data_IF_285068068576
#
_entry.id   IF_285068068576
#
_cell.length_a   1.000
_cell.length_b   1.000
_cell.length_c   1.000
_cell.angle_alpha   90.00
_cell.angle_beta   90.00
_cell.angle_gamma   90.00
#
_symmetry.space_group_name_H-M   'P 1'
#
loop_
_entity.id
_entity.type
_entity.pdbx_description
1 polymer ?
#
# COMPACT_ATOMS: atom_id res chain seq x y z
N UNK A 1 76.45 -56.26 -7.68
CA UNK A 1 76.64 -58.45 -8.15
C UNK A 1 75.93 -59.40 -7.06
N UNK A 2 75.15 -59.75 -8.28
CA UNK A 2 74.12 -61.23 -7.75
C UNK A 2 74.64 -61.72 -6.40
N UNK A 3 73.39 -61.99 -5.94
CA UNK A 3 73.11 -64.10 -5.52
C UNK A 3 72.19 -63.84 -4.50
N UNK A 4 71.22 -64.86 -5.15
CA UNK A 4 70.14 -65.62 -4.18
C UNK A 4 70.31 -66.96 -3.44
N UNK A 5 69.81 -67.38 -2.54
CA UNK A 5 69.22 -67.40 -1.13
C UNK A 5 70.25 -68.03 -0.44
N UNK A 6 69.68 -68.59 0.82
CA UNK A 6 68.39 -70.07 1.24
C UNK A 6 67.81 -70.04 2.24
N UNK A 7 66.66 -70.87 2.15
CA UNK A 7 65.47 -71.55 2.69
C UNK A 7 66.47 -72.21 4.14
N UNK A 8 65.74 -71.86 5.67
CA UNK A 8 64.60 -72.86 5.69
C UNK A 8 64.72 -72.49 7.24
N UNK A 9 63.52 -73.37 7.98
CA UNK A 9 63.21 -73.90 9.23
C UNK A 9 62.93 -72.89 10.47
N UNK A 10 62.22 -72.13 10.71
CA UNK A 10 60.76 -73.31 11.80
C UNK A 10 61.26 -73.36 13.44
N UNK A 11 60.87 -72.50 14.34
CA UNK A 11 60.76 -72.53 15.42
C UNK A 11 59.40 -72.30 15.85
N UNK A 12 58.56 -72.78 16.73
CA UNK A 12 57.38 -72.06 17.66
C UNK A 12 57.86 -71.04 18.25
N UNK A 13 56.84 -70.20 18.76
CA UNK A 13 56.26 -69.24 19.61
C UNK A 13 55.32 -68.37 19.91
N UNK A 14 54.64 -68.94 20.84
CA UNK A 14 53.87 -68.45 21.57
C UNK A 14 53.02 -67.47 21.29
N UNK A 15 51.26 -67.88 21.10
CA UNK A 15 50.12 -67.16 21.27
C UNK A 15 49.73 -66.08 22.35
N UNK A 16 50.37 -65.05 22.05
CA UNK A 16 49.04 -63.85 22.95
C UNK A 16 47.97 -63.13 21.92
N UNK A 17 46.87 -63.74 22.80
CA UNK A 17 45.62 -63.57 22.54
C UNK A 17 45.57 -61.93 22.49
N UNK A 18 45.51 -61.44 21.98
CA UNK A 18 44.76 -60.28 21.57
C UNK A 18 43.27 -60.05 21.37
N UNK A 19 42.36 -59.92 22.88
CA UNK A 19 40.92 -60.03 22.77
C UNK A 19 40.84 -58.18 22.11
N UNK A 20 40.58 -58.40 20.79
CA UNK A 20 40.38 -56.84 20.55
C UNK A 20 38.71 -57.05 20.43
N UNK A 21 38.16 -55.50 21.51
CA UNK A 21 36.97 -55.42 21.61
C UNK A 21 36.62 -54.88 20.21
N UNK A 22 35.09 -55.39 20.07
CA UNK A 22 34.48 -54.76 18.52
C UNK A 22 33.55 -54.07 19.25
N UNK A 23 33.55 -52.78 19.19
CA UNK A 23 33.15 -51.59 19.94
C UNK A 23 32.23 -51.72 18.80
N UNK A 24 30.54 -52.06 18.90
CA UNK A 24 29.70 -52.05 18.04
C UNK A 24 29.13 -50.79 17.83
N UNK A 25 29.75 -49.34 16.90
CA UNK A 25 28.81 -48.35 17.62
C UNK A 25 27.72 -48.06 16.65
N UNK A 26 26.29 -48.02 17.48
CA UNK A 26 25.34 -47.90 17.25
C UNK A 26 24.93 -46.35 16.95
N UNK A 27 24.98 -46.01 15.16
CA UNK A 27 24.35 -44.65 15.33
C UNK A 27 23.41 -44.87 15.49
N UNK A 28 22.84 -44.06 16.36
CA UNK A 28 21.67 -43.39 16.24
C UNK A 28 21.15 -42.50 15.51
N UNK A 29 20.43 -42.81 14.59
CA UNK A 29 19.90 -41.83 13.77
C UNK A 29 18.96 -40.89 14.46
N UNK A 30 18.99 -39.90 14.90
CA UNK A 30 18.30 -38.89 15.36
C UNK A 30 17.80 -38.60 14.29
N UNK A 31 15.89 -38.63 13.75
CA UNK A 31 15.18 -38.08 12.80
C UNK A 31 15.42 -36.23 13.09
N UNK A 32 16.61 -35.65 12.02
CA UNK A 32 16.39 -34.57 11.23
C UNK A 32 14.77 -33.88 11.36
N UNK A 33 14.72 -33.80 12.66
CA UNK A 33 13.13 -32.77 12.00
C UNK A 33 13.26 -31.65 11.35
N UNK A 34 13.11 -31.66 10.28
CA UNK A 34 12.50 -30.43 9.15
C UNK A 34 11.94 -29.37 9.94
N UNK A 35 12.36 -28.61 10.96
CA UNK A 35 11.87 -27.22 11.07
C UNK A 35 10.78 -26.46 10.09
N UNK A 36 9.86 -27.33 9.07
CA UNK A 36 9.20 -26.49 8.28
C UNK A 36 8.53 -25.05 8.83
N UNK A 37 9.22 -24.04 8.41
CA UNK A 37 9.35 -22.71 8.72
C UNK A 37 7.57 -22.37 8.46
N UNK A 38 6.89 -21.85 9.78
CA UNK A 38 5.61 -22.21 10.41
C UNK A 38 5.28 -20.83 9.19
N UNK A 39 4.50 -21.23 7.61
CA UNK A 39 4.23 -20.74 6.79
C UNK A 39 3.26 -19.17 6.98
N UNK A 40 3.76 -18.07 6.97
CA UNK A 40 3.79 -16.56 7.55
C UNK A 40 2.22 -16.08 6.48
N UNK A 41 1.20 -16.02 7.97
CA UNK A 41 -0.02 -16.01 8.10
C UNK A 41 -0.23 -14.77 6.82
N UNK A 42 -1.44 -14.90 5.81
CA UNK A 42 -1.74 -14.05 4.80
C UNK A 42 -1.90 -12.19 5.29
N UNK A 43 -1.40 -11.10 5.19
CA UNK A 43 -1.84 -10.18 5.41
C UNK A 43 -3.28 -9.53 5.42
N UNK A 44 -3.62 -9.97 4.49
CA UNK A 44 -5.34 -10.15 4.54
C UNK A 44 -6.07 -10.31 5.73
N UNK A 45 -5.51 -11.09 6.47
CA UNK A 45 -6.08 -11.27 7.94
C UNK A 45 -6.30 -10.75 8.87
N UNK A 46 -4.73 -9.96 8.68
CA UNK A 46 -4.46 -8.52 9.56
C UNK A 46 -5.60 -7.85 10.30
N UNK A 47 -6.69 -7.31 8.91
CA UNK A 47 -7.44 -6.67 8.68
C UNK A 47 -8.46 -7.16 10.32
N UNK A 48 -8.60 -8.43 10.02
CA UNK A 48 -9.78 -8.92 11.34
C UNK A 48 -8.83 -9.19 12.44
N UNK A 49 -7.68 -9.27 13.02
CA UNK A 49 -6.75 -9.50 14.05
C UNK A 49 -7.19 -8.36 15.24
N UNK A 50 -7.78 -9.07 16.50
CA UNK A 50 -7.99 -8.48 17.62
C UNK A 50 -6.95 -7.62 18.35
N UNK A 51 -6.77 -6.61 18.97
CA UNK A 51 -5.50 -6.14 19.71
C UNK A 51 -6.20 -4.50 19.99
N UNK A 52 -5.26 -3.60 19.82
CA UNK A 52 -5.64 -2.02 20.48
C UNK A 52 -5.73 -2.03 18.69
N UNK A 53 -6.66 -0.69 18.89
CA UNK A 53 -7.17 0.42 17.74
C UNK A 53 -6.92 1.66 18.64
N UNK A 54 -6.10 2.74 17.60
CA UNK A 54 -6.19 4.18 18.05
C UNK A 54 -7.35 4.23 17.41
N UNK A 55 -7.62 4.23 16.35
CA UNK A 55 -8.64 4.50 15.17
C UNK A 55 -9.67 3.49 14.71
N UNK A 56 -10.64 3.54 15.02
CA UNK A 56 -11.55 2.51 14.08
C UNK A 56 -13.10 3.43 14.25
N UNK A 57 -12.93 3.83 13.03
CA UNK A 57 -14.28 4.58 13.34
C UNK A 57 -15.04 5.11 11.45
N UNK A 58 -16.05 5.20 11.39
CA UNK A 58 -16.82 4.93 10.31
C UNK A 58 -16.33 5.68 9.13
N UNK A 59 -17.00 5.92 7.98
CA UNK A 59 -16.83 7.06 7.00
C UNK A 59 -17.56 6.60 5.75
N UNK A 60 -17.60 8.01 5.23
CA UNK A 60 -18.43 8.02 4.01
C UNK A 60 -17.90 8.16 3.23
N UNK A 61 -18.29 7.51 2.22
CA UNK A 61 -17.71 7.65 0.70
C UNK A 61 -18.66 8.68 -0.69
N UNK A 62 -17.84 9.84 -1.01
CA UNK A 62 -18.48 10.65 -1.60
C UNK A 62 -17.53 10.97 -3.26
N UNK A 63 -18.00 10.78 -3.87
CA UNK A 63 -17.38 10.90 -5.57
C UNK A 63 -16.21 9.32 -5.18
N UNK A 64 -16.30 8.57 -5.15
CA UNK A 64 -15.70 7.31 -4.38
C UNK A 64 -14.25 7.84 -3.03
N UNK A 65 -14.52 9.20 -2.28
CA UNK A 65 -13.36 8.91 -1.83
C UNK A 65 -13.98 9.10 -0.21
N UNK A 66 -12.82 8.69 0.63
CA UNK A 66 -12.93 8.37 2.33
C UNK A 66 -13.66 9.84 2.66
N UNK A 67 -14.38 10.39 3.58
CA UNK A 67 -14.65 11.13 4.43
C UNK A 67 -14.63 10.44 5.61
N UNK A 68 -13.94 11.22 7.04
CA UNK A 68 -13.91 11.12 8.28
C UNK A 68 -14.06 12.06 9.24
N UNK A 69 -14.61 12.21 9.81
CA UNK A 69 -15.06 13.16 10.99
C UNK A 69 -13.76 13.79 11.99
N UNK A 70 -13.41 14.56 11.82
CA UNK A 70 -11.87 15.23 12.78
C UNK A 70 -11.71 15.88 13.32
N UNK A 71 -11.10 16.05 14.71
CA UNK A 71 -10.84 17.13 16.11
C UNK A 71 -10.02 17.87 15.48
N UNK A 72 -9.92 19.32 14.89
CA UNK A 72 -8.80 20.09 14.97
C UNK A 72 -9.05 21.42 16.06
N UNK A 73 -7.87 21.42 16.91
CA UNK A 73 -7.62 22.32 17.87
C UNK A 73 -8.62 22.19 18.97
N UNK A 74 -9.45 21.03 19.46
CA UNK A 74 -10.07 20.94 20.42
C UNK A 74 -11.33 20.71 19.93
N UNK A 75 -12.10 21.42 18.70
CA UNK A 75 -12.95 21.57 17.93
C UNK A 75 -13.13 20.60 16.68
N UNK A 76 -14.91 20.60 16.79
CA UNK A 76 -15.30 19.96 15.70
C UNK A 76 -16.51 19.02 16.06
N UNK A 77 -17.32 17.98 14.89
CA UNK A 77 -16.50 17.19 14.18
C UNK A 77 -16.12 18.08 12.76
N UNK A 78 -15.26 18.09 11.60
CA UNK A 78 -14.45 18.48 11.03
C UNK A 78 -14.52 17.68 9.71
N UNK A 79 -15.36 17.64 8.65
CA UNK A 79 -14.69 16.64 7.32
C UNK A 79 -13.76 16.78 6.90
N UNK A 80 -13.05 15.86 7.13
CA UNK A 80 -11.86 15.45 6.19
C UNK A 80 -11.66 14.40 4.93
N UNK A 81 -10.85 14.68 4.15
CA UNK A 81 -11.12 13.56 3.10
C UNK A 81 -9.49 12.30 3.40
N UNK A 82 -9.81 11.49 3.42
CA UNK A 82 -8.38 10.90 3.40
C UNK A 82 -7.64 10.45 2.13
N UNK A 83 -6.40 10.98 2.15
CA UNK A 83 -5.83 10.93 0.62
C UNK A 83 -4.31 10.52 0.79
N UNK A 84 -4.01 9.69 0.25
CA UNK A 84 -2.90 8.87 -0.21
C UNK A 84 -1.69 9.15 -0.72
N UNK A 85 -2.45 9.99 -1.64
CA UNK A 85 -1.71 10.73 -2.95
C UNK A 85 -0.92 12.10 -2.43
N UNK A 86 -1.50 12.49 -1.63
CA UNK A 86 -1.04 13.72 -0.78
C UNK A 86 -0.37 13.76 0.14
N UNK A 87 0.98 14.36 -0.07
CA UNK A 87 2.26 14.69 0.87
C UNK A 87 1.82 15.34 2.28
N UNK A 88 2.57 15.23 2.93
CA UNK A 88 2.58 15.74 4.36
C UNK A 88 1.68 15.05 5.54
N UNK A 89 1.56 15.85 6.43
CA UNK A 89 0.39 15.51 7.34
C UNK A 89 -0.87 16.08 6.98
N UNK A 90 -2.03 16.92 7.22
CA UNK A 90 -2.47 17.22 6.38
C UNK A 90 -2.67 18.84 5.12
N UNK A 91 -3.69 19.01 4.91
CA UNK A 91 -4.27 20.00 4.18
C UNK A 91 -5.65 20.53 4.38
N UNK A 92 -5.60 22.23 4.90
CA UNK A 92 -6.87 23.15 5.22
C UNK A 92 -7.43 22.96 4.29
N UNK A 93 -8.82 23.30 4.34
CA UNK A 93 -8.97 24.53 3.40
C UNK A 93 -9.40 25.62 3.84
N UNK A 94 -9.70 26.58 3.02
CA UNK A 94 -9.38 28.06 3.64
C UNK A 94 -10.77 28.59 4.22
N UNK A 95 -11.90 27.82 4.15
CA UNK A 95 -12.50 28.31 5.12
C UNK A 95 -12.40 27.52 6.72
N UNK A 96 -11.79 26.48 6.61
CA UNK A 96 -11.39 25.79 8.02
C UNK A 96 -10.64 26.82 8.74
N UNK A 97 -9.34 27.30 7.75
CA UNK A 97 -8.51 28.10 8.46
C UNK A 97 -9.21 29.75 8.70
N UNK A 98 -10.29 30.38 7.89
CA UNK A 98 -10.80 31.46 8.87
C UNK A 98 -11.72 31.05 9.52
N UNK A 99 -12.67 29.93 9.81
CA UNK A 99 -13.48 30.23 10.84
C UNK A 99 -12.64 29.70 12.43
N UNK A 100 -11.58 28.59 12.13
CA UNK A 100 -10.55 29.05 13.57
C UNK A 100 -9.93 29.33 13.65
N UNK A 101 -9.82 30.80 13.13
CA UNK A 101 -8.27 31.68 13.01
C UNK A 101 -6.88 31.01 13.16
N UNK A 102 -6.74 30.01 11.74
CA UNK A 102 -5.23 29.21 11.69
C UNK A 102 -4.71 30.24 11.81
N UNK A 103 -2.95 30.24 12.58
CA UNK A 103 -2.22 30.91 12.30
C UNK A 103 -1.48 30.74 11.09
N UNK A 104 -1.29 31.41 9.94
CA UNK A 104 -0.01 31.33 8.68
C UNK A 104 1.39 30.86 9.24
N UNK A 105 1.22 30.46 8.68
CA UNK A 105 2.84 29.43 8.73
C UNK A 105 3.91 29.89 7.42
N UNK A 106 5.46 29.32 7.62
CA UNK A 106 5.89 29.45 6.30
C UNK A 106 5.59 29.22 5.16
N UNK A 107 5.39 29.73 4.01
CA UNK A 107 5.42 28.53 2.85
C UNK A 107 6.39 27.61 2.31
N UNK A 108 5.85 27.01 1.94
CA UNK A 108 6.90 25.48 1.57
C UNK A 108 6.47 24.76 0.48
N UNK A 109 7.50 24.48 -0.23
CA UNK A 109 7.50 24.53 -1.72
C UNK A 109 7.06 22.65 -1.65
N UNK A 110 5.34 22.84 -2.06
CA UNK A 110 4.96 20.85 -2.41
C UNK A 110 5.44 20.90 -3.67
N UNK A 111 4.93 19.54 -3.78
CA UNK A 111 4.97 18.52 -4.85
C UNK A 111 3.62 17.57 -4.64
N UNK A 112 2.67 17.11 -5.59
CA UNK A 112 2.29 16.90 -6.31
C UNK A 112 2.23 15.40 -6.54
N UNK A 113 3.38 15.15 -6.77
CA UNK A 113 4.41 14.19 -8.08
C UNK A 113 4.40 14.73 -9.53
N UNK A 114 3.76 15.73 -10.11
CA UNK A 114 3.82 16.01 -11.18
C UNK A 114 4.01 17.42 -11.36
N UNK A 115 3.69 18.50 -10.31
CA UNK A 115 4.28 19.93 -10.35
C UNK A 115 5.01 20.14 -9.07
N UNK A 116 5.94 21.30 -8.76
CA UNK A 116 5.96 21.72 -7.91
C UNK A 116 5.95 23.49 -7.54
N UNK A 117 5.36 23.75 -6.31
CA UNK A 117 4.57 24.85 -6.51
C UNK A 117 5.18 25.27 -4.86
N UNK A 118 5.01 27.04 -4.73
CA UNK A 118 4.70 27.44 -3.85
C UNK A 118 3.46 27.26 -3.05
N UNK A 119 3.24 26.90 -1.80
CA UNK A 119 1.96 26.57 -1.38
C UNK A 119 2.15 27.77 0.40
N UNK A 120 1.16 28.29 0.32
CA UNK A 120 0.61 28.53 1.50
C UNK A 120 0.11 27.51 2.81
N UNK A 121 0.21 27.96 3.91
CA UNK A 121 0.68 26.95 4.84
C UNK A 121 -0.12 27.20 6.10
N UNK A 122 0.08 26.91 7.27
CA UNK A 122 -1.23 26.67 8.76
C UNK A 122 -0.42 26.56 9.35
N UNK A 123 -0.84 27.05 10.63
CA UNK A 123 -0.42 25.93 11.96
C UNK A 123 -2.03 25.37 12.62
N UNK A 124 -1.81 23.95 12.94
CA UNK A 124 -2.99 23.30 13.59
C UNK A 124 -1.76 22.63 15.07
N UNK A 125 -2.27 23.27 16.40
CA UNK A 125 -2.16 23.00 17.27
C UNK A 125 -2.48 21.31 17.99
N UNK A 126 -3.60 21.05 17.06
CA UNK A 126 -3.84 19.49 17.29
C UNK A 126 -4.81 18.80 16.19
N UNK A 127 -3.88 18.03 15.19
CA UNK A 127 -5.44 17.68 14.86
C UNK A 127 -5.71 15.66 15.14
N UNK A 128 -6.84 15.55 15.40
CA UNK A 128 -7.23 13.96 16.07
C UNK A 128 -8.50 13.53 14.97
N UNK A 129 -8.24 11.97 15.33
CA UNK A 129 -8.74 11.42 14.51
C UNK A 129 -9.09 10.19 15.31
N UNK A 130 -10.58 9.75 16.24
CA UNK A 130 -10.28 9.06 16.93
C UNK A 130 -8.90 9.25 18.04
N UNK A 131 -8.56 8.01 18.60
CA UNK A 131 -7.53 8.27 19.60
C UNK A 131 -5.98 8.39 18.78
N UNK A 132 -5.77 9.00 17.51
CA UNK A 132 -4.69 9.12 16.70
C UNK A 132 -4.52 10.55 16.79
N UNK A 133 -3.73 11.11 17.89
CA UNK A 133 -3.57 12.55 17.83
C UNK A 133 -2.58 13.07 16.96
N UNK A 134 -2.31 13.78 16.64
CA UNK A 134 -0.93 15.12 16.36
C UNK A 134 -0.90 16.34 16.78
N UNK A 135 0.11 16.25 17.80
CA UNK A 135 0.29 18.04 17.89
C UNK A 135 1.03 18.70 16.91
N UNK A 136 0.77 20.22 16.65
CA UNK A 136 2.44 20.91 15.95
C UNK A 136 2.09 20.72 14.43
N UNK A 137 1.15 20.58 13.65
CA UNK A 137 1.23 20.24 12.17
C UNK A 137 0.95 21.28 11.26
N UNK A 138 2.42 21.44 10.88
CA UNK A 138 1.50 22.28 9.19
C UNK A 138 0.77 21.76 8.27
N UNK A 139 0.03 22.27 8.18
CA UNK A 139 -1.10 22.38 6.98
C UNK A 139 -1.00 22.75 5.65
N UNK A 140 -0.99 22.46 4.60
CA UNK A 140 -0.42 23.19 3.11
C UNK A 140 -2.15 23.90 3.23
N UNK A 141 -2.61 24.70 3.01
CA UNK A 141 -3.64 25.60 2.35
C UNK A 141 -4.40 26.16 1.34
N UNK A 142 -5.39 25.85 0.95
CA UNK A 142 -6.18 26.75 -0.52
C UNK A 142 -7.43 26.87 -0.07
N UNK A 143 -8.14 27.14 -1.20
CA UNK A 143 -9.67 26.90 -1.56
C UNK A 143 -9.68 25.51 -2.43
N UNK A 144 -10.28 24.44 -2.02
CA UNK A 144 -9.95 22.84 -2.02
C UNK A 144 -11.87 23.14 -2.35
N UNK A 145 -12.69 23.86 -2.82
CA UNK A 145 -13.79 23.48 -2.76
C UNK A 145 -14.22 24.33 -3.91
N UNK A 146 -13.44 25.49 -4.57
CA UNK A 146 -13.82 26.40 -5.68
C UNK A 146 -14.44 25.50 -6.79
N UNK A 147 -14.15 23.86 -6.96
CA UNK A 147 -15.01 23.59 -8.09
C UNK A 147 -15.38 22.29 -7.67
N UNK A 148 -15.68 22.09 -6.19
CA UNK A 148 -16.88 20.88 -5.33
C UNK A 148 -18.19 20.95 -5.19
N UNK A 149 -19.08 20.26 -5.61
CA UNK A 149 -20.09 20.13 -5.14
C UNK A 149 -20.03 20.32 -3.58
N UNK A 150 -21.14 21.42 -3.57
CA UNK A 150 -21.89 21.26 -1.71
C UNK A 150 -21.20 20.34 -1.10
N UNK A 151 -22.02 19.05 -1.48
CA UNK A 151 -21.85 17.79 -0.90
C UNK A 151 -20.91 17.05 -0.95
N UNK A 152 -19.71 17.27 -1.59
CA UNK A 152 -18.49 16.15 -1.65
C UNK A 152 -17.18 17.40 -0.97
N UNK A 153 -18.42 18.93 -0.55
CA UNK A 153 -17.23 19.66 0.18
C UNK A 153 -16.45 19.14 1.70
N UNK A 154 -15.50 19.41 1.73
CA UNK A 154 -14.95 18.53 2.98
C UNK A 154 -13.77 20.20 3.87
N UNK A 155 -13.78 20.09 5.17
CA UNK A 155 -12.78 21.19 5.54
C UNK A 155 -11.42 20.73 5.80
N UNK A 156 -10.82 19.72 5.16
CA UNK A 156 -9.30 19.25 5.20
C UNK A 156 -9.28 17.98 4.33
N UNK A 157 -7.73 17.79 4.17
CA UNK A 157 -7.54 16.21 3.91
C UNK A 157 -6.59 15.96 5.28
N UNK A 158 -6.40 15.07 5.18
CA UNK A 158 -5.17 13.77 6.39
C UNK A 158 -4.47 13.07 4.86
N UNK A 159 -3.49 13.45 5.03
CA UNK A 159 -2.59 13.47 4.44
C UNK A 159 -1.47 12.06 4.79
N UNK A 160 -0.66 11.60 3.61
CA UNK A 160 -0.04 10.35 4.45
C UNK A 160 0.64 10.08 5.20
N UNK A 161 1.63 11.27 5.68
CA UNK A 161 2.08 11.36 6.79
C UNK A 161 1.32 11.26 8.13
N UNK A 162 0.31 11.65 8.24
CA UNK A 162 -1.15 11.37 9.33
C UNK A 162 -0.59 10.10 9.76
N UNK A 163 -0.72 8.86 8.99
CA UNK A 163 -0.48 7.50 9.05
C UNK A 163 0.88 6.96 8.96
N UNK A 164 2.15 7.73 9.26
CA UNK A 164 3.63 7.03 8.78
C UNK A 164 4.12 6.16 10.30
N UNK A 165 3.28 5.66 11.09
CA UNK A 165 3.67 5.32 12.07
C UNK A 165 3.56 3.95 12.88
N UNK A 166 2.37 3.56 12.08
CA UNK A 166 1.64 2.55 11.90
C UNK A 166 1.21 1.84 10.89
N UNK A 167 -0.04 0.94 10.70
CA UNK A 167 -1.20 0.63 10.14
C UNK A 167 -2.39 1.27 9.99
N UNK A 168 -2.24 1.66 8.55
CA UNK A 168 -3.70 2.35 8.21
C UNK A 168 -4.44 0.52 7.66
N UNK A 169 -5.54 0.88 8.20
CA UNK A 169 -6.60 -0.18 7.07
C UNK A 169 -7.71 0.55 6.32
N UNK A 170 -8.12 0.16 5.77
CA UNK A 170 -9.30 0.95 4.80
C UNK A 170 -10.09 -0.16 4.64
N UNK A 171 -11.10 -0.71 5.07
CA UNK A 171 -12.14 -1.64 5.12
C UNK A 171 -13.40 -0.75 4.15
N UNK A 172 -12.93 -0.97 3.08
CA UNK A 172 -14.25 -0.20 1.85
C UNK A 172 -15.63 -0.63 1.96
N UNK A 173 -16.25 -2.10 2.15
CA UNK A 173 -17.18 -3.13 2.00
C UNK A 173 -17.86 -2.40 3.41
N UNK A 174 -17.23 -2.24 4.62
CA UNK A 174 -17.40 -2.47 6.17
C UNK A 174 -17.63 -0.69 6.33
N UNK A 175 -16.72 0.27 5.53
CA UNK A 175 -16.46 1.57 5.51
C UNK A 175 -16.10 1.90 7.19
N UNK A 176 -15.26 1.11 6.83
CA UNK A 176 -14.18 1.21 8.49
C UNK A 176 -12.83 1.96 7.89
N UNK A 177 -12.93 2.72 8.85
CA UNK A 177 -11.02 3.64 8.52
C UNK A 177 -10.67 2.75 10.24
N UNK A 178 -9.11 2.19 10.10
CA UNK A 178 -8.56 1.79 11.14
C UNK A 178 -7.29 2.15 11.42
N UNK A 179 -6.99 2.74 12.49
CA UNK A 179 -5.38 2.66 12.52
C UNK A 179 -4.43 2.04 14.14
N UNK A 180 -3.44 1.19 13.61
CA UNK A 180 -2.85 0.52 14.68
C UNK A 180 -1.58 0.42 14.57
N UNK A 181 -0.89 0.12 15.99
CA UNK A 181 0.70 0.05 15.63
C UNK A 181 0.78 -0.89 16.16
N UNK A 182 0.13 -2.52 16.80
CA UNK A 182 0.38 -3.61 17.19
C UNK A 182 0.77 -4.49 16.20
N UNK A 183 0.53 -4.22 14.75
CA UNK A 183 0.72 -5.24 13.68
C UNK A 183 1.67 -4.56 12.78
N UNK A 184 2.49 -5.64 12.07
CA UNK A 184 3.39 -4.75 11.28
C UNK A 184 3.51 -5.69 9.61
N UNK A 185 3.04 -5.02 8.60
CA UNK A 185 3.23 -5.96 6.90
C UNK A 185 5.12 -5.91 7.00
N UNK A 186 5.03 -7.67 7.02
CA UNK A 186 6.16 -8.39 6.63
C UNK A 186 6.58 -8.32 5.18
N UNK A 187 7.73 -8.41 4.80
CA UNK A 187 8.35 -8.23 3.41
C UNK A 187 7.96 -9.81 2.44
N UNK A 188 7.79 -10.58 3.56
CA UNK A 188 7.95 -12.58 3.01
C UNK A 188 6.24 -12.94 3.62
N UNK A 189 5.84 -11.80 3.71
CA UNK A 189 4.30 -12.61 4.17
C UNK A 189 3.18 -12.44 2.71
N UNK A 190 2.67 -13.34 2.73
CA UNK A 190 1.59 -13.43 1.74
C UNK A 190 0.65 -12.14 1.63
N UNK A 191 0.43 -11.79 0.62
CA UNK A 191 -0.64 -10.84 -0.04
C UNK A 191 0.00 -9.49 0.00
N UNK A 192 0.87 -9.36 0.93
CA UNK A 192 2.49 -8.21 0.76
C UNK A 192 2.69 -7.62 -0.50
N UNK A 193 2.38 -6.12 -1.11
CA UNK A 193 3.58 -5.88 -2.01
C UNK A 193 4.22 -4.74 -0.97
N UNK A 194 5.20 -4.81 -2.03
CA UNK A 194 6.09 -3.74 -2.05
C UNK A 194 6.07 -2.42 -2.26
N UNK A 195 6.22 -1.03 -2.36
CA UNK A 195 5.84 -0.05 -2.84
C UNK A 195 7.14 0.91 -2.59
N UNK A 196 7.38 1.86 -3.75
CA UNK A 196 8.20 2.87 -3.30
C UNK A 196 7.32 4.32 -3.32
N UNK A 197 8.50 5.39 -3.40
CA UNK A 197 7.99 6.76 -2.38
C UNK A 197 6.46 7.17 -3.02
N UNK A 198 6.30 7.58 -1.81
CA UNK A 198 4.48 7.72 -1.73
C UNK A 198 3.82 6.64 -3.01
N UNK A 199 3.82 5.34 -1.91
CA UNK A 199 2.82 4.49 -2.64
C UNK A 199 2.81 4.09 -3.70
N UNK A 200 3.53 3.79 -4.23
CA UNK A 200 3.89 3.51 -5.89
C UNK A 200 4.23 2.04 -5.73
N UNK A 201 2.72 1.26 -6.59
CA UNK A 201 2.66 -0.44 -6.08
C UNK A 201 2.85 -0.99 -7.91
N UNK A 202 3.86 -2.03 -7.76
CA UNK A 202 3.18 -3.03 -9.29
C UNK A 202 1.96 -3.32 -9.64
N UNK A 203 1.50 -2.92 -10.52
CA UNK A 203 0.23 -3.69 -11.08
C UNK A 203 0.14 -4.11 -12.42
N UNK A 204 -0.61 -5.32 -12.59
CA UNK A 204 -0.43 -6.17 -14.35
C UNK A 204 -1.82 -5.17 -14.76
N UNK A 205 -1.83 -4.79 -15.98
CA UNK A 205 -2.90 -4.30 -16.68
C UNK A 205 -2.56 -5.28 -18.05
N UNK A 206 -3.57 -6.12 -18.14
CA UNK A 206 -3.44 -7.43 -19.21
C UNK A 206 -2.31 -7.75 -19.11
N UNK A 207 -1.14 -8.04 -20.05
CA UNK A 207 -0.16 -8.31 -20.29
C UNK A 207 0.96 -7.43 -19.84
N UNK A 208 0.80 -5.74 -19.31
CA UNK A 208 1.88 -4.97 -19.19
C UNK A 208 1.85 -4.54 -17.32
N UNK A 209 2.89 -5.10 -17.18
CA UNK A 209 3.67 -5.02 -15.66
C UNK A 209 3.80 -3.24 -15.52
N UNK A 210 3.73 -2.72 -14.72
CA UNK A 210 3.80 -0.87 -14.77
C UNK A 210 3.62 -0.76 -13.31
N UNK A 211 4.21 0.52 -12.89
CA UNK A 211 4.02 0.92 -11.70
C UNK A 211 2.81 1.73 -11.50
N UNK A 212 2.11 2.19 -10.34
CA UNK A 212 1.40 2.92 -10.29
C UNK A 212 1.16 3.39 -8.87
N UNK A 213 0.47 4.50 -8.69
CA UNK A 213 0.40 5.31 -7.67
C UNK A 213 -0.96 4.59 -7.00
N UNK A 214 -0.66 4.54 -5.59
CA UNK A 214 -2.30 4.08 -4.70
C UNK A 214 -2.53 5.49 -4.21
N UNK A 215 -3.43 5.86 -4.81
CA UNK A 215 -4.36 7.21 -4.64
C UNK A 215 -5.78 6.99 -4.11
N UNK A 216 -5.87 6.94 -2.57
CA UNK A 216 -7.44 7.10 -2.21
C UNK A 216 -7.93 8.89 -2.62
N UNK A 217 -7.68 9.42 -2.75
CA UNK A 217 -7.81 10.82 -2.73
C UNK A 217 -8.58 11.03 -4.61
N UNK A 218 -8.02 10.14 -4.96
CA UNK A 218 -7.87 10.49 -6.72
C UNK A 218 -9.19 10.05 -7.19
N UNK A 219 -10.58 10.75 -7.36
CA UNK A 219 -12.17 10.66 -7.72
C UNK A 219 -11.80 9.93 -9.09
N UNK A 220 -11.59 8.44 -9.42
CA UNK A 220 -10.91 7.68 -10.90
C UNK A 220 -10.96 6.45 -10.50
N UNK A 221 -11.49 5.21 -11.04
CA UNK A 221 -10.63 4.36 -10.75
C UNK A 221 -9.34 3.87 -11.66
N UNK A 222 -8.95 4.30 -12.65
CA UNK A 222 -7.68 4.74 -12.78
C UNK A 222 -7.21 5.68 -13.74
N UNK A 223 -5.81 6.55 -13.27
CA UNK A 223 -5.66 7.18 -14.60
C UNK A 223 -4.09 6.22 -15.27
N UNK A 224 -3.97 6.56 -16.72
CA UNK A 224 -3.15 5.79 -17.74
C UNK A 224 -2.22 6.89 -18.61
N UNK A 225 -1.08 7.30 -18.25
CA UNK A 225 -0.24 7.49 -19.41
C UNK A 225 -0.71 7.44 -21.52
N UNK A 226 -1.22 8.13 -22.08
CA UNK A 226 -1.27 7.74 -23.04
C UNK A 226 -0.76 7.01 -23.78
N UNK A 227 1.07 6.50 -23.47
CA UNK A 227 1.40 5.35 -24.13
C UNK A 227 1.59 3.97 -23.62
N UNK A 228 1.25 4.37 -21.88
CA UNK A 228 0.43 3.06 -21.35
C UNK A 228 -0.31 2.32 -21.43
N UNK A 229 -1.65 3.01 -21.96
CA UNK A 229 -2.90 2.96 -22.48
C UNK A 229 -3.17 1.99 -23.28
N UNK A 230 -2.51 2.64 -24.54
CA UNK A 230 -2.27 2.16 -26.21
C UNK A 230 -1.74 0.39 -25.95
N UNK A 231 -0.23 0.44 -24.87
CA UNK A 231 0.36 -0.97 -24.55
C UNK A 231 -0.34 -2.09 -24.18
N UNK A 232 -1.44 -1.30 -23.50
CA UNK A 232 -2.04 -2.06 -22.77
C UNK A 232 -2.95 -3.21 -22.89
N UNK A 233 -4.09 -1.49 -23.69
CA UNK A 233 -5.22 -2.55 -24.45
C UNK A 233 -5.15 -3.18 -25.82
N UNK A 234 -3.62 -3.00 -26.24
CA UNK A 234 -3.74 -3.62 -27.83
C UNK A 234 -3.97 -2.41 -28.87
N UNK A 235 -3.34 -2.92 -29.66
CA UNK A 235 -3.51 -2.05 -31.57
C UNK A 235 -5.06 -1.72 -31.62
N UNK A 236 -6.16 -2.42 -30.93
CA UNK A 236 -7.21 -1.93 -31.50
C UNK A 236 -7.97 0.03 -31.08
N UNK A 237 -6.74 0.48 -30.84
CA UNK A 237 -7.70 2.10 -30.44
C UNK A 237 -7.00 2.69 -31.64
N UNK A 238 -7.90 2.23 -32.62
CA UNK A 238 -7.87 3.15 -33.87
C UNK A 238 -8.16 4.55 -33.27
N UNK A 239 -7.44 5.53 -33.12
CA UNK A 239 -6.95 7.21 -32.92
C UNK A 239 -8.55 8.09 -33.58
N UNK A 240 -9.01 7.20 -34.39
CA UNK A 240 -10.60 8.07 -34.51
C UNK A 240 -11.84 7.49 -33.61
N UNK A 241 -11.98 6.51 -33.30
CA UNK A 241 -13.09 6.42 -32.28
C UNK A 241 -12.82 7.52 -31.03
N UNK A 242 -13.40 8.84 -31.28
CA UNK A 242 -13.44 9.82 -29.95
C UNK A 242 -13.66 9.28 -28.50
N UNK A 243 -12.27 9.38 -28.39
CA UNK A 243 -11.90 9.68 -26.80
C UNK A 243 -12.86 10.76 -26.73
N UNK A 244 -14.48 10.23 -26.05
CA UNK A 244 -15.39 11.93 -25.75
C UNK A 244 -14.64 12.62 -24.72
N UNK A 245 -13.91 13.49 -25.88
CA UNK A 245 -13.12 14.80 -25.40
C UNK A 245 -14.78 15.61 -24.96
N UNK A 246 -15.42 15.78 -23.94
CA UNK A 246 -16.70 16.68 -23.47
C UNK A 246 -16.41 18.21 -23.53
N UNK A 247 -16.96 18.84 -24.93
CA UNK A 247 -16.29 20.32 -24.89
C UNK A 247 -14.88 21.24 -24.41
N UNK A 248 -14.11 21.24 -25.04
CA UNK A 248 -13.23 22.29 -24.87
C UNK A 248 -12.50 22.63 -23.68
N UNK A 249 -11.23 22.51 -23.40
CA UNK A 249 -10.27 22.68 -22.96
C UNK A 249 -10.29 21.57 -21.30
N UNK A 250 -10.32 20.37 -21.15
CA UNK A 250 -9.95 19.82 -20.26
C UNK A 250 -8.66 18.66 -20.60
N UNK A 251 -7.73 18.89 -19.94
CA UNK A 251 -6.54 17.70 -20.06
C UNK A 251 -6.74 16.45 -19.92
N UNK A 252 -7.04 15.90 -21.02
CA UNK A 252 -7.14 14.32 -20.63
C UNK A 252 -8.38 13.93 -21.26
N UNK A 253 -8.92 12.24 -21.87
CA UNK A 253 -9.90 11.47 -22.51
C UNK A 253 -10.16 10.87 -21.55
N UNK A 254 -11.57 10.34 -21.46
CA UNK A 254 -12.24 9.03 -20.99
C UNK A 254 -12.12 7.90 -21.75
N UNK A 255 -11.69 6.69 -21.54
CA UNK A 255 -11.61 5.17 -22.40
C UNK A 255 -12.63 3.90 -21.25
N UNK A 256 -12.75 3.19 -22.06
CA UNK A 256 -12.89 1.80 -21.41
C UNK A 256 -11.76 1.33 -21.71
N UNK A 257 -11.57 0.20 -20.68
CA UNK A 257 -10.07 -0.67 -20.21
C UNK A 257 -11.13 -1.95 -19.79
N UNK A 258 -10.69 -2.69 -21.47
CA UNK A 258 -11.11 -4.38 -21.58
C UNK A 258 -10.38 -5.48 -21.42
N UNK A 259 -9.11 -5.48 -20.44
CA UNK A 259 -8.41 -5.57 -19.74
C UNK A 259 -8.27 -6.46 -18.55
N UNK A 260 -8.27 -7.19 -18.34
CA UNK A 260 -8.11 -7.85 -16.82
C UNK A 260 -6.88 -6.73 -15.66
N UNK A 261 -7.14 -6.32 -14.87
CA UNK A 261 -6.25 -5.54 -14.04
C UNK A 261 -5.71 -6.21 -12.78
N UNK A 262 -4.91 -6.49 -12.35
CA UNK A 262 -4.09 -6.66 -10.83
C UNK A 262 -3.78 -5.87 -10.14
N UNK A 263 -4.13 -5.55 -9.21
CA UNK A 263 -3.60 -4.56 -8.12
C UNK A 263 -3.64 -5.41 -6.70
N UNK A 264 -2.65 -6.41 -6.49
CA UNK A 264 -2.01 -6.97 -5.44
C UNK A 264 -2.84 -8.14 -5.48
N UNK A 265 -4.15 -8.44 -4.53
CA UNK A 265 -4.93 -9.35 -4.34
C UNK A 265 -6.39 -9.53 -5.24
N UNK A 266 -6.65 -7.82 -5.70
CA UNK A 266 -7.71 -7.49 -5.86
C UNK A 266 -7.55 -7.62 -8.08
N UNK A 267 -8.61 -8.76 -8.47
CA UNK A 267 -8.89 -8.66 -9.92
C UNK A 267 -9.87 -7.95 -10.54
N UNK A 268 -9.65 -6.92 -11.43
CA UNK A 268 -10.71 -6.29 -12.08
C UNK A 268 -10.13 -5.98 -13.37
N UNK A 269 -11.71 -5.78 -14.04
CA UNK A 269 -12.04 -5.76 -15.31
C UNK A 269 -12.91 -5.21 -15.65
N UNK A 270 -13.29 -4.20 -16.99
CA UNK A 270 -14.18 -3.28 -18.05
C UNK A 270 -13.94 -2.18 -16.86
N UNK A 271 -12.90 -1.71 -16.82
CA UNK A 271 -12.79 -0.53 -16.11
C UNK A 271 -12.81 0.88 -17.15
N UNK A 272 -13.65 2.00 -16.52
CA UNK A 272 -13.49 2.91 -16.80
C UNK A 272 -12.15 4.12 -16.50
N UNK A 273 -11.22 4.31 -17.20
CA UNK A 273 -10.26 5.16 -16.83
C UNK A 273 -9.87 6.22 -17.74
N UNK A 274 -8.85 7.45 -17.23
CA UNK A 274 -8.86 8.44 -18.06
C UNK A 274 -7.84 8.11 -18.31
N UNK A 275 -7.67 8.58 -19.59
CA UNK A 275 -6.16 8.98 -19.86
C UNK A 275 -5.64 10.18 -20.05
N UNK A 276 -4.60 10.57 -19.70
CA UNK A 276 -3.67 11.91 -19.65
C UNK A 276 -2.08 12.16 -19.38
N UNK A 277 -1.14 12.28 -20.20
CA UNK A 277 -0.31 12.34 -20.04
C UNK A 277 0.12 13.61 -18.86
N UNK A 278 -0.39 14.00 -18.15
CA UNK A 278 0.21 15.13 -17.07
C UNK A 278 0.67 14.02 -16.25
N UNK A 279 0.32 12.75 -16.21
CA UNK A 279 0.82 11.66 -15.18
C UNK A 279 2.14 11.21 -15.72
N UNK A 280 2.77 11.16 -15.01
CA UNK A 280 3.83 10.43 -15.37
C UNK A 280 3.96 8.96 -15.28
N UNK A 281 3.33 8.48 -14.40
CA UNK A 281 2.76 6.82 -13.84
C UNK A 281 1.55 6.84 -14.06
N UNK A 282 0.70 5.49 -14.10
CA UNK A 282 -0.44 5.05 -13.67
C UNK A 282 -0.68 5.80 -12.48
N UNK A 283 -1.99 5.42 -12.07
CA UNK A 283 -3.18 6.18 -10.63
C UNK A 283 -3.93 4.96 -10.29
N UNK A 284 -3.74 4.42 -9.60
CA UNK A 284 -5.18 3.30 -9.04
C UNK A 284 -5.75 4.56 -8.47
N UNK A 285 -7.15 4.81 -8.31
CA UNK A 285 -7.52 5.33 -7.66
C UNK A 285 -8.80 5.03 -7.02
N UNK A 286 -9.95 5.68 -6.33
CA UNK A 286 -10.66 5.35 -5.07
C UNK A 286 -11.65 4.92 -5.61
N UNK A 287 -12.12 4.84 -6.96
CA UNK A 287 -13.28 4.01 -7.78
C UNK A 287 -12.77 2.30 -7.58
N UNK A 288 -11.53 1.65 -7.88
CA UNK A 288 -10.86 0.34 -8.11
C UNK A 288 -10.92 -0.17 -6.88
N UNK A 289 -10.85 0.81 -5.89
CA UNK A 289 -10.77 0.26 -4.10
C UNK A 289 -11.99 -0.54 -3.70
N UNK A 290 -12.78 0.15 -4.13
CA UNK A 290 -14.35 0.38 -3.45
C UNK A 290 -14.92 -1.40 -2.57
N UNK A 291 -14.33 -2.85 -3.43
CA UNK A 291 -14.14 -3.67 -2.96
C UNK A 291 -13.29 -4.47 -2.31
N UNK A 292 -12.70 -3.76 -2.01
CA UNK A 292 -11.32 -4.10 -0.73
C UNK A 292 -10.96 -3.95 0.42
N UNK A 293 -10.59 -4.28 0.97
CA UNK A 293 -9.91 -4.26 2.36
C UNK A 293 -8.36 -4.28 2.45
N UNK A 294 -8.10 -2.54 2.21
CA UNK A 294 -6.63 -1.81 2.00
C UNK A 294 -5.63 -1.51 3.19
N UNK A 295 -4.29 -2.16 3.27
CA UNK A 295 -3.30 -1.99 4.77
C UNK A 295 -1.92 -1.51 3.88
N UNK A 296 -1.65 -0.62 4.49
CA UNK A 296 -0.75 0.21 4.51
C UNK A 296 0.16 0.28 5.53
N UNK A 297 1.30 -0.06 5.67
CA UNK A 297 2.33 0.27 6.34
C UNK A 297 3.58 0.64 6.03
N UNK A 298 3.52 2.02 6.77
CA UNK A 298 4.57 2.98 5.81
C UNK A 298 6.12 2.70 6.84
N UNK A 299 6.18 1.84 7.76
CA UNK A 299 7.47 1.55 8.65
C UNK A 299 8.16 0.35 8.18
N UNK A 300 7.11 -0.53 7.01
CA UNK A 300 7.95 -1.16 6.58
C UNK A 300 7.88 -1.11 4.58
N UNK A 301 7.33 0.09 4.48
CA UNK A 301 7.12 0.28 3.24
C UNK A 301 6.06 -1.08 2.11
N UNK A 302 5.18 -1.12 2.83
CA UNK A 302 4.20 -2.50 2.41
C UNK A 302 2.68 -2.00 2.78
N UNK A 303 2.13 -3.06 1.46
CA UNK A 303 0.55 -2.70 1.18
C UNK A 303 0.27 -4.08 1.14
N UNK A 304 -1.19 -4.05 1.86
CA UNK A 304 -2.33 -5.31 0.73
C UNK A 304 -3.09 -4.56 0.49
N UNK A 305 -3.74 -5.30 -0.44
CA UNK A 305 -4.84 -4.92 -1.18
C UNK A 305 -5.71 -6.56 -1.31
N UNK A 306 -6.65 -6.47 -0.34
CA UNK A 306 -7.00 -7.93 -0.43
C UNK A 306 -9.02 -7.46 -0.78
N UNK A 307 -8.99 -8.54 -1.68
CA UNK A 307 -10.09 -9.04 -1.83
C UNK A 307 -11.28 -8.91 -0.78
N UNK A 308 -12.59 -8.47 -1.31
CA UNK A 308 -13.75 -8.77 0.12
C UNK A 308 -14.19 -9.78 -0.23
N UNK A 309 -14.10 -10.64 0.94
CA UNK A 309 -14.34 -11.84 1.38
C UNK A 309 -15.52 -12.17 0.76
N UNK A 310 -16.08 -13.31 -0.17
CA UNK A 310 -17.72 -13.10 -0.49
C UNK A 310 -18.55 -13.48 0.98
N UNK A 311 -19.27 -12.49 1.09
CA UNK A 311 -20.45 -12.97 2.40
C UNK A 311 -20.48 -14.56 2.10
N UNK A 312 -20.31 -15.49 3.38
CA UNK A 312 -20.91 -16.61 3.79
C UNK A 312 -22.22 -16.31 4.01
N UNK A 313 -23.46 -16.36 3.24
CA UNK A 313 -24.56 -16.19 3.15
C UNK A 313 -24.89 -17.89 4.88
#
# INVERSE_FOLDING_TARGET
MRRIPPHRRTVLGTRRWCSTAIAILTLLTLPVATLASPVAESACTLATHAGQRLVDVPFDVIDGRIHVQVQVNGSGPYRFAIDTGASGMARADARLVRQLALPADASTRHSDGVQTAWADTVRINALALGGLRHSDVTALTRDYNARQSKDAAFDGILARGFFADGVLIIDYPQRRLQFRRDIDLLPAQPDTLAYSRAFRIQVTIGTVTTEAQLDTGANVAMVLPTALFRRAAGAAVTTGDQLTLSHGEVDGGHAQLDVPVLIGGLALQGLHVRVSDHYPEAVVGAHALQEAVVLIDQRSQRVAICPSRPHRN
#
